data_IF_034102299093
#
_entry.id   IF_034102299093
#
_cell.length_a   1.000
_cell.length_b   1.000
_cell.length_c   1.000
_cell.angle_alpha   90.00
_cell.angle_beta   90.00
_cell.angle_gamma   90.00
#
_symmetry.space_group_name_H-M   'P 1'
#
loop_
_entity.id
_entity.type
_entity.pdbx_description
1 polymer ?
#
# COMPACT_ATOMS: atom_id res chain seq x y z
N UNK A 1 -11.08 -1.36 16.01
CA UNK A 1 -9.75 -1.37 15.90
C UNK A 1 -9.59 -1.31 17.55
N UNK A 2 -9.72 -0.38 18.04
CA UNK A 2 -9.37 -0.48 20.06
C UNK A 2 -10.17 -0.79 20.87
N UNK A 3 -10.85 -2.42 20.36
CA UNK A 3 -11.09 -3.44 21.34
C UNK A 3 -9.90 -4.30 21.12
N UNK A 4 -9.45 -4.74 19.58
CA UNK A 4 -8.39 -5.75 19.74
C UNK A 4 -7.04 -5.22 19.63
N UNK A 5 -6.51 -4.30 19.62
CA UNK A 5 -5.48 -3.81 19.96
C UNK A 5 -5.24 -4.06 21.31
N UNK A 6 -3.64 -4.63 21.34
CA UNK A 6 -2.96 -4.12 22.45
C UNK A 6 -2.90 -2.66 23.28
N UNK A 7 -2.76 -3.14 24.75
CA UNK A 7 -2.35 -1.73 25.24
C UNK A 7 -0.83 -1.61 24.86
N UNK A 8 -0.61 -0.41 24.57
CA UNK A 8 0.87 0.70 23.90
C UNK A 8 0.88 0.32 22.67
N UNK A 9 0.13 -0.36 21.61
CA UNK A 9 -0.05 -0.78 20.42
C UNK A 9 0.44 0.18 19.70
N UNK A 10 0.31 -0.07 17.83
CA UNK A 10 0.61 1.08 17.00
C UNK A 10 -0.34 0.28 15.86
N UNK A 11 -0.83 1.66 15.64
CA UNK A 11 -1.34 1.53 13.92
C UNK A 11 -1.37 2.46 13.01
N UNK A 12 -0.64 1.49 11.65
CA UNK A 12 -0.44 2.49 10.63
C UNK A 12 -1.46 2.22 9.52
N UNK A 13 -1.52 3.36 9.09
CA UNK A 13 -2.59 3.95 8.24
C UNK A 13 -2.03 4.49 6.79
N UNK A 14 -2.94 4.29 5.61
CA UNK A 14 -2.45 4.33 4.57
C UNK A 14 -3.39 5.03 3.17
N UNK A 15 -4.50 4.38 3.86
CA UNK A 15 -5.92 5.33 3.46
C UNK A 15 -6.42 6.44 3.75
N UNK A 16 -7.50 7.40 3.27
CA UNK A 16 -8.02 8.50 3.95
C UNK A 16 -9.14 8.04 4.29
N UNK A 17 -9.16 7.78 5.67
CA UNK A 17 -10.64 7.32 6.30
C UNK A 17 -11.36 8.79 7.12
N UNK A 18 -12.56 8.78 7.28
CA UNK A 18 -13.78 9.74 7.51
C UNK A 18 -12.70 9.58 9.06
N UNK A 19 -13.26 11.16 9.29
CA UNK A 19 -12.97 11.49 10.60
C UNK A 19 -12.71 10.73 12.22
N UNK A 20 -11.01 10.10 12.54
CA UNK A 20 -11.03 9.41 13.33
C UNK A 20 -11.03 9.80 14.96
N UNK A 21 -11.74 9.41 15.41
CA UNK A 21 -12.07 9.63 16.96
C UNK A 21 -10.55 8.75 17.81
N UNK A 22 -9.60 9.61 17.73
CA UNK A 22 -8.74 9.24 18.52
C UNK A 22 -8.67 8.98 20.24
N UNK A 23 -9.70 9.61 20.70
CA UNK A 23 -10.25 9.21 22.38
C UNK A 23 -10.48 8.31 22.68
N UNK A 24 -11.05 7.00 21.41
CA UNK A 24 -11.49 5.41 21.59
C UNK A 24 -9.92 4.50 22.09
N UNK A 25 -9.04 5.35 21.45
CA UNK A 25 -7.15 4.27 21.92
C UNK A 25 -6.85 5.01 22.36
N UNK A 26 -7.09 6.09 23.72
CA UNK A 26 -6.39 6.57 24.69
C UNK A 26 -6.04 6.09 26.03
N UNK A 27 -7.05 5.39 26.66
CA UNK A 27 -7.14 4.42 27.44
C UNK A 27 -6.40 3.08 27.04
N UNK A 28 -5.48 2.64 26.11
CA UNK A 28 -4.72 1.82 25.89
C UNK A 28 -3.41 2.70 25.31
N UNK A 29 -3.00 3.70 25.18
CA UNK A 29 -1.79 4.57 25.08
C UNK A 29 -1.12 3.87 23.50
N UNK A 30 -2.09 3.68 22.58
CA UNK A 30 -1.78 3.62 21.77
C UNK A 30 -1.18 4.75 20.35
N UNK A 31 -0.24 4.34 19.56
CA UNK A 31 0.37 5.53 18.39
C UNK A 31 -0.72 5.10 17.25
N UNK A 32 -0.96 6.14 16.65
CA UNK A 32 -1.35 6.11 15.32
C UNK A 32 0.31 6.67 14.22
N UNK A 33 0.35 5.98 13.01
CA UNK A 33 1.26 6.35 12.25
C UNK A 33 0.57 6.50 10.56
N UNK A 34 1.03 7.79 10.12
CA UNK A 34 0.52 7.91 8.59
C UNK A 34 1.66 7.52 7.96
N UNK A 35 1.51 6.07 7.09
CA UNK A 35 2.49 5.88 5.75
C UNK A 35 2.03 6.12 4.58
N UNK A 36 2.99 7.03 4.17
CA UNK A 36 2.90 7.84 2.78
C UNK A 36 3.87 7.51 2.03
N UNK A 37 4.12 6.80 1.41
CA UNK A 37 5.07 6.17 0.20
C UNK A 37 5.90 7.09 -0.67
N UNK A 38 5.36 8.51 -0.74
CA UNK A 38 5.60 9.60 -1.32
C UNK A 38 6.07 10.48 -0.57
N UNK A 39 5.87 10.56 1.07
CA UNK A 39 6.70 11.64 1.63
C UNK A 39 8.33 11.39 1.31
N UNK A 40 8.92 10.48 1.27
CA UNK A 40 10.22 10.62 0.78
C UNK A 40 10.50 11.52 -0.47
N UNK A 41 10.46 10.88 -1.32
CA UNK A 41 10.68 11.59 -2.74
C UNK A 41 10.25 12.77 -3.03
N UNK A 42 8.97 13.24 -2.19
CA UNK A 42 8.14 14.68 -2.05
C UNK A 42 9.42 15.67 -1.25
N UNK A 43 9.69 15.06 -0.44
CA UNK A 43 10.66 15.98 0.07
C UNK A 43 11.99 16.36 0.59
N UNK A 44 12.79 14.88 -0.59
CA UNK A 44 14.13 14.32 -0.78
C UNK A 44 14.57 14.07 0.61
N UNK A 45 13.73 13.49 1.38
CA UNK A 45 14.14 13.56 2.89
C UNK A 45 16.03 12.86 2.74
N UNK A 46 16.67 12.88 3.84
CA UNK A 46 18.25 12.50 4.05
C UNK A 46 17.81 10.32 3.66
N UNK A 47 16.56 9.85 3.89
CA UNK A 47 16.50 8.27 3.72
C UNK A 47 15.68 8.10 2.80
N UNK A 48 15.87 8.89 1.53
CA UNK A 48 15.64 8.65 0.33
C UNK A 48 15.41 7.63 -0.66
N UNK A 49 17.14 6.61 0.01
CA UNK A 49 17.60 5.49 -0.78
C UNK A 49 17.00 4.43 -0.15
N UNK A 50 16.14 4.50 1.04
CA UNK A 50 15.45 3.84 1.49
C UNK A 50 14.59 2.79 0.87
N UNK A 51 14.06 3.81 0.23
CA UNK A 51 12.81 2.78 -1.11
C UNK A 51 13.51 2.13 -2.09
N UNK A 52 14.90 2.50 -2.38
CA UNK A 52 15.48 1.03 -3.08
C UNK A 52 15.84 0.11 -2.60
N UNK A 53 16.60 0.73 -1.15
CA UNK A 53 17.32 -0.77 -0.43
C UNK A 53 15.93 -1.70 -0.41
N UNK A 54 14.65 -1.32 0.24
CA UNK A 54 13.56 -2.22 0.69
C UNK A 54 13.10 -3.10 -1.27
N UNK A 55 13.36 -2.07 -2.15
CA UNK A 55 12.47 -2.61 -3.20
C UNK A 55 13.65 -4.20 -3.64
N UNK A 56 15.07 -3.59 -3.75
CA UNK A 56 16.27 -4.66 -3.74
C UNK A 56 15.57 -6.20 -2.79
N UNK A 57 15.81 -6.00 -1.30
CA UNK A 57 15.04 -6.93 -0.76
C UNK A 57 13.92 -7.63 -1.28
N UNK A 58 12.96 -6.90 -1.64
CA UNK A 58 11.71 -7.38 -2.22
C UNK A 58 12.06 -8.30 -3.25
N UNK A 59 12.86 -7.99 -4.25
CA UNK A 59 13.47 -8.64 -5.35
C UNK A 59 14.33 -9.89 -5.15
N UNK A 60 15.21 -10.14 -4.20
CA UNK A 60 15.72 -11.04 -3.66
C UNK A 60 14.56 -12.31 -2.62
N UNK A 61 13.72 -11.33 -2.30
CA UNK A 61 12.67 -12.54 -1.75
C UNK A 61 12.25 -13.26 -2.51
N UNK A 62 11.45 -12.46 -4.02
CA UNK A 62 10.53 -12.97 -4.63
C UNK A 62 11.41 -14.43 -5.81
N UNK A 63 12.80 -13.88 -6.12
CA UNK A 63 14.08 -14.50 -6.51
C UNK A 63 14.20 -16.01 -5.69
N UNK A 64 14.28 -15.85 -4.67
CA UNK A 64 14.22 -16.70 -3.17
C UNK A 64 12.65 -17.48 -2.85
N UNK A 65 11.68 -17.45 -3.56
CA UNK A 65 10.71 -18.01 -3.55
C UNK A 65 10.04 -17.83 -1.71
N UNK A 66 10.58 -16.68 -0.99
CA UNK A 66 10.02 -16.17 -0.04
C UNK A 66 8.32 -15.42 -0.22
N UNK A 67 8.69 -14.56 -1.17
CA UNK A 67 6.88 -14.06 -1.77
C UNK A 67 7.00 -14.23 -2.94
N UNK A 68 5.42 -14.21 -2.81
CA UNK A 68 5.02 -14.48 -4.53
C UNK A 68 4.78 -13.26 -4.86
N UNK A 69 4.48 -13.38 -6.31
CA UNK A 69 3.74 -11.96 -6.71
C UNK A 69 2.07 -12.00 -6.07
N UNK A 70 1.40 -10.61 -6.00
CA UNK A 70 0.25 -10.77 -6.15
C UNK A 70 -0.77 -11.46 -7.08
N UNK A 71 -2.22 -11.80 -6.58
CA UNK A 71 -2.63 -12.19 -7.73
C UNK A 71 -2.81 -10.97 -9.18
N UNK A 72 -2.72 -11.20 -9.96
CA UNK A 72 -2.66 -10.20 -11.26
C UNK A 72 -3.74 -10.68 -12.42
N UNK A 73 -4.01 -9.27 -12.65
CA UNK A 73 -5.62 -9.10 -13.69
C UNK A 73 -4.49 -8.40 -14.63
N UNK A 74 -4.58 -8.92 -15.63
CA UNK A 74 -3.74 -8.87 -16.80
C UNK A 74 -4.68 -8.43 -17.94
N UNK A 75 -4.37 -6.86 -18.35
CA UNK A 75 -5.14 -6.11 -19.29
C UNK A 75 -4.97 -5.80 -20.54
N UNK A 76 -3.88 -6.56 -20.98
CA UNK A 76 -2.90 -6.76 -21.82
C UNK A 76 -2.70 -5.24 -22.30
N UNK A 77 -2.10 -4.80 -23.90
CA UNK A 77 -1.45 -3.46 -23.88
C UNK A 77 -2.64 -2.06 -23.25
N UNK A 78 -1.44 -1.11 -23.03
CA UNK A 78 -1.77 -0.19 -22.64
C UNK A 78 -2.70 1.03 -23.77
N UNK A 79 -3.60 1.31 -23.11
CA UNK A 79 -3.94 2.31 -24.58
C UNK A 79 -5.35 3.09 -23.67
N UNK A 80 -6.13 4.04 -23.95
CA UNK A 80 -6.99 4.47 -23.80
C UNK A 80 -8.30 3.83 -23.03
N UNK A 81 -8.88 3.25 -24.03
CA UNK A 81 -9.62 1.78 -23.52
C UNK A 81 -9.29 1.07 -22.37
N UNK A 82 -8.00 0.29 -22.28
CA UNK A 82 -8.12 -0.37 -21.21
C UNK A 82 -7.79 0.27 -19.65
N UNK A 83 -6.82 1.54 -20.05
CA UNK A 83 -6.82 2.06 -18.80
C UNK A 83 -8.41 2.74 -18.07
N UNK A 84 -9.32 2.95 -19.08
CA UNK A 84 -10.47 3.54 -18.05
C UNK A 84 -10.99 2.41 -17.38
N UNK A 85 -11.18 1.42 -17.97
CA UNK A 85 -11.69 -0.21 -17.58
C UNK A 85 -11.14 -0.58 -16.57
N UNK A 86 -9.47 -0.13 -16.56
CA UNK A 86 -8.74 -0.81 -15.54
C UNK A 86 -8.94 0.14 -14.14
N UNK A 87 -9.39 1.90 -13.86
CA UNK A 87 -9.99 2.65 -13.03
C UNK A 87 -11.26 2.47 -12.83
N UNK A 88 -12.23 2.05 -13.47
CA UNK A 88 -13.67 1.69 -13.56
C UNK A 88 -13.60 0.08 -12.44
N UNK A 89 -13.03 -0.42 -12.67
CA UNK A 89 -12.84 -2.24 -11.52
C UNK A 89 -11.94 -1.71 -10.48
N UNK A 90 -11.01 -0.77 -10.42
CA UNK A 90 -10.53 -0.45 -8.94
C UNK A 90 -11.13 0.41 -8.18
N UNK A 91 -12.36 1.03 -8.68
CA UNK A 91 -12.74 2.35 -7.96
C UNK A 91 -14.11 1.54 -7.73
N UNK A 92 -14.41 0.67 -8.07
CA UNK A 92 -15.79 -0.39 -8.29
C UNK A 92 -15.27 -1.54 -6.98
N UNK A 93 -14.14 -1.61 -6.67
CA UNK A 93 -13.48 -2.62 -5.64
C UNK A 93 -13.71 -4.28 -6.06
N UNK A 94 -13.54 -4.35 -7.99
CA UNK A 94 -14.22 -5.17 -8.13
C UNK A 94 -12.54 -6.20 -8.48
N UNK A 95 -11.54 -5.74 -7.95
CA UNK A 95 -10.09 -5.99 -8.29
C UNK A 95 -9.62 -6.84 -7.11
N UNK A 96 -9.72 -8.37 -6.86
CA UNK A 96 -8.34 -9.00 -6.25
C UNK A 96 -7.09 -9.15 -6.85
N UNK A 97 -5.75 -8.58 -6.02
CA UNK A 97 -4.53 -8.05 -6.15
C UNK A 97 -4.45 -7.16 -7.10
N UNK A 98 -3.62 -6.75 -7.96
CA UNK A 98 -3.02 -6.06 -8.92
C UNK A 98 -3.47 -6.13 -10.56
N UNK A 99 -3.63 -4.83 -11.00
CA UNK A 99 -3.97 -4.70 -12.23
C UNK A 99 -2.65 -4.38 -12.69
N UNK A 100 -2.02 -5.26 -14.00
CA UNK A 100 -1.05 -4.88 -14.79
C UNK A 100 -1.59 -4.64 -16.45
N UNK A 101 -0.49 -3.96 -17.21
CA UNK A 101 -0.91 -3.66 -18.59
C UNK A 101 0.54 -4.22 -19.09
N UNK A 102 0.07 -5.51 -20.32
CA UNK A 102 1.75 -6.08 -20.93
C UNK A 102 1.43 -5.60 -22.61
N UNK A 103 2.83 -6.42 -23.53
CA UNK A 103 2.38 -6.13 -24.59
C UNK A 103 3.20 -4.80 -25.10
N UNK A 104 4.20 -4.03 -24.74
CA UNK A 104 4.40 -3.17 -25.60
C UNK A 104 5.30 -3.14 -26.76
#
# INVERSE_FOLDING_TARGET
>A
MAEIIAPQGRIGLIDDPEPLDLRLIKFKSVSVHWEAMFTRPMHATADMSKQHDILNKLSCMLDSGKLKPPLLAEYGRLNAKALRRAHEDMENKNVNGKIVFSGF
#
